data_IF_357209073632
#
_entry.id   IF_357209073632
#
_cell.length_a   1.000
_cell.length_b   1.000
_cell.length_c   1.000
_cell.angle_alpha   90.00
_cell.angle_beta   90.00
_cell.angle_gamma   90.00
#
_symmetry.space_group_name_H-M   'P 1'
#
loop_
_entity.id
_entity.type
_entity.pdbx_description
1 polymer ?
#
# COMPACT_ATOMS: atom_id res chain seq x y z
N UNK A 1 -57.64 15.58 3.72
CA UNK A 1 -56.44 16.12 4.29
C UNK A 1 -55.53 15.23 5.07
N UNK A 2 -55.61 14.19 5.91
CA UNK A 2 -54.65 14.09 6.83
C UNK A 2 -54.14 12.71 6.10
N UNK A 3 -54.90 11.76 4.93
CA UNK A 3 -54.11 11.03 4.56
C UNK A 3 -53.06 11.55 3.36
N UNK A 4 -53.65 12.34 2.72
CA UNK A 4 -52.58 12.77 1.99
C UNK A 4 -51.23 13.60 2.53
N UNK A 5 -51.47 14.12 3.90
CA UNK A 5 -50.16 14.44 4.09
C UNK A 5 -49.23 13.47 4.75
N UNK A 6 -50.40 12.22 5.09
CA UNK A 6 -49.14 10.70 5.16
C UNK A 6 -48.38 10.32 4.61
N UNK A 7 -49.31 10.51 3.48
CA UNK A 7 -48.12 9.96 1.65
C UNK A 7 -47.47 10.92 1.68
N UNK A 8 -47.50 12.04 1.44
CA UNK A 8 -46.34 12.96 1.25
C UNK A 8 -45.03 12.90 2.14
N UNK A 9 -45.25 12.54 3.61
CA UNK A 9 -44.11 12.00 4.40
C UNK A 9 -43.35 10.74 4.04
N UNK A 10 -44.49 9.88 3.56
CA UNK A 10 -43.64 8.51 3.14
C UNK A 10 -42.77 8.55 1.84
N UNK A 11 -43.39 9.09 1.26
CA UNK A 11 -42.59 9.46 -0.24
C UNK A 11 -41.27 10.35 0.30
N UNK A 12 -41.59 11.79 0.81
CA UNK A 12 -40.49 12.21 1.18
C UNK A 12 -39.21 11.71 1.94
N UNK A 13 -39.50 10.96 2.91
CA UNK A 13 -39.07 9.69 3.81
C UNK A 13 -38.10 8.87 3.05
N UNK A 14 -39.16 8.29 2.61
CA UNK A 14 -38.66 7.29 1.49
C UNK A 14 -37.28 7.76 -0.11
N UNK A 15 -37.46 8.74 -0.67
CA UNK A 15 -37.04 9.35 -1.61
C UNK A 15 -35.76 9.90 -1.09
N UNK A 16 -36.07 10.63 0.75
CA UNK A 16 -35.20 10.97 0.97
C UNK A 16 -33.61 10.09 1.58
N UNK A 17 -34.55 8.24 2.11
CA UNK A 17 -34.11 7.35 2.32
C UNK A 17 -32.69 6.66 1.36
N UNK A 18 -33.76 7.10 -0.01
CA UNK A 18 -33.33 6.61 -1.17
C UNK A 18 -32.10 7.06 -1.71
N UNK A 19 -32.64 8.67 -1.80
CA UNK A 19 -31.26 8.90 -2.00
C UNK A 19 -29.74 9.52 -1.25
N UNK A 20 -30.21 9.24 0.15
CA UNK A 20 -29.16 9.13 1.24
C UNK A 20 -28.17 7.32 0.44
N UNK A 21 -28.93 6.93 0.43
CA UNK A 21 -28.61 5.11 0.28
C UNK A 21 -27.76 5.42 -1.13
N UNK A 22 -28.39 5.95 -2.87
CA UNK A 22 -27.92 5.96 -3.81
C UNK A 22 -26.76 6.80 -3.65
N UNK A 23 -26.82 8.22 -3.19
CA UNK A 23 -25.67 9.35 -2.75
C UNK A 23 -24.10 8.72 -2.28
N UNK A 24 -24.54 7.52 -1.46
CA UNK A 24 -23.12 6.69 -0.59
C UNK A 24 -23.04 5.73 -1.72
N UNK A 25 -23.76 5.11 -2.05
CA UNK A 25 -23.64 3.69 -3.00
C UNK A 25 -22.79 4.14 -4.55
N UNK A 26 -23.64 5.23 -4.92
CA UNK A 26 -23.12 5.89 -6.21
C UNK A 26 -22.20 7.00 -6.10
N UNK A 27 -22.20 7.60 -5.37
CA UNK A 27 -20.98 8.52 -5.39
C UNK A 27 -20.15 8.05 -4.68
N UNK A 28 -18.69 7.26 -5.35
CA UNK A 28 -17.81 7.01 -4.91
C UNK A 28 -16.83 8.08 -4.32
N UNK A 29 -16.69 8.48 -3.27
CA UNK A 29 -15.53 9.49 -2.62
C UNK A 29 -14.60 8.35 -2.56
N UNK A 30 -13.52 8.08 -3.95
CA UNK A 30 -13.21 7.36 -4.31
C UNK A 30 -11.53 6.78 -2.68
N UNK A 31 -11.62 7.90 -1.66
CA UNK A 31 -10.61 8.70 -0.87
C UNK A 31 -10.98 7.29 0.09
N UNK A 32 -11.96 7.55 0.40
CA UNK A 32 -12.73 7.36 1.94
C UNK A 32 -12.76 5.96 2.37
N UNK A 33 -13.08 5.31 0.92
CA UNK A 33 -13.37 3.69 0.92
C UNK A 33 -11.88 2.76 1.25
N UNK A 34 -11.28 3.51 0.36
CA UNK A 34 -9.79 2.94 0.51
C UNK A 34 -8.94 3.17 2.07
N UNK A 35 -9.09 4.67 2.12
CA UNK A 35 -8.61 4.38 3.94
C UNK A 35 -9.80 3.47 4.71
N UNK A 36 -10.58 3.82 4.88
CA UNK A 36 -11.50 2.78 5.76
C UNK A 36 -10.93 1.22 5.63
N UNK A 37 -10.62 0.83 4.20
CA UNK A 37 -10.04 -0.51 4.04
C UNK A 37 -9.13 -0.62 4.84
N UNK A 38 -8.16 -0.11 4.25
CA UNK A 38 -6.60 0.27 5.46
C UNK A 38 -6.57 0.21 6.83
N UNK A 39 -7.53 0.42 7.43
CA UNK A 39 -8.03 0.82 8.69
C UNK A 39 -8.04 0.00 9.25
N UNK A 40 -9.29 -1.06 8.20
CA UNK A 40 -9.67 -2.40 8.98
C UNK A 40 -8.74 -3.50 8.86
N UNK A 41 -7.83 -3.39 7.80
CA UNK A 41 -6.56 -4.60 7.78
C UNK A 41 -5.60 -3.85 8.57
N UNK A 42 -5.22 -2.98 9.33
CA UNK A 42 -4.38 -2.67 10.06
C UNK A 42 -5.03 -2.73 11.70
N UNK A 43 -6.64 -3.03 11.56
CA UNK A 43 -6.75 -3.12 12.75
C UNK A 43 -6.82 -2.36 14.04
N UNK A 44 -6.71 -0.77 13.85
CA UNK A 44 -6.53 -0.03 14.43
C UNK A 44 -7.58 1.33 14.13
N UNK A 45 -9.07 1.17 15.23
CA UNK A 45 -10.03 2.28 15.45
C UNK A 45 -9.45 3.62 15.39
N UNK A 46 -8.68 3.73 16.07
CA UNK A 46 -7.79 5.31 16.46
C UNK A 46 -7.42 6.14 14.89
N UNK A 47 -7.15 5.41 14.40
CA UNK A 47 -6.52 5.71 12.90
C UNK A 47 -7.70 5.74 11.63
N UNK A 48 -8.61 5.36 12.00
CA UNK A 48 -9.93 5.23 11.24
C UNK A 48 -10.64 6.89 11.47
N UNK A 49 -10.35 7.80 12.66
CA UNK A 49 -10.97 9.11 12.18
C UNK A 49 -9.94 10.12 11.85
N UNK A 50 -8.30 9.91 12.18
CA UNK A 50 -7.09 10.58 11.21
C UNK A 50 -7.23 10.18 10.05
N UNK A 51 -7.98 9.32 9.33
CA UNK A 51 -7.28 8.99 8.30
C UNK A 51 -8.60 9.21 7.52
N UNK A 52 -9.47 9.47 8.00
CA UNK A 52 -11.29 9.95 7.90
C UNK A 52 -11.03 11.51 7.53
N UNK A 53 -10.03 12.18 8.25
CA UNK A 53 -9.85 13.83 8.21
C UNK A 53 -8.86 14.20 7.21
N UNK A 54 -8.16 12.84 6.37
CA UNK A 54 -7.61 13.32 5.42
C UNK A 54 -6.31 13.90 5.85
N UNK A 55 -5.81 14.25 7.21
CA UNK A 55 -4.69 14.72 7.70
C UNK A 55 -3.53 13.73 7.71
N UNK A 56 -3.59 12.46 7.64
CA UNK A 56 -2.89 11.92 8.29
C UNK A 56 -2.70 10.82 7.23
N UNK A 57 -1.75 9.96 6.37
CA UNK A 57 -1.94 9.07 5.58
C UNK A 57 -0.98 8.83 4.18
N UNK A 58 -0.87 7.37 3.44
CA UNK A 58 -0.16 7.36 2.26
C UNK A 58 -0.44 8.63 1.47
N UNK A 59 0.38 8.89 -0.05
CA UNK A 59 0.41 9.36 -0.70
C UNK A 59 -1.65 9.64 -0.83
N UNK A 60 -1.71 8.33 -1.43
CA UNK A 60 -2.98 7.56 -1.84
C UNK A 60 -4.07 7.89 -1.02
N UNK A 61 -4.34 8.34 -0.12
CA UNK A 61 -4.53 8.59 0.93
C UNK A 61 -5.05 9.88 1.33
N UNK A 62 -4.32 10.70 1.18
CA UNK A 62 -3.71 11.99 1.77
C UNK A 62 -4.68 13.25 0.95
N UNK A 63 -5.20 14.14 1.14
CA UNK A 63 -5.87 15.13 0.33
C UNK A 63 -5.65 16.76 0.73
N UNK A 64 -5.83 17.19 -0.40
CA UNK A 64 -5.66 18.45 -0.37
C UNK A 64 -4.37 18.87 -0.13
N UNK A 65 -3.97 20.17 0.92
CA UNK A 65 -2.85 20.44 0.97
C UNK A 65 -1.52 19.61 1.38
N UNK A 66 -2.29 18.16 2.32
CA UNK A 66 -1.53 17.63 3.10
C UNK A 66 -0.79 16.17 1.94
N UNK A 67 -2.06 16.15 0.80
CA UNK A 67 -1.57 15.95 -0.61
C UNK A 67 -0.79 16.76 -1.64
N UNK A 68 -0.70 17.46 -1.95
CA UNK A 68 0.25 19.10 -2.42
C UNK A 68 1.75 18.53 -1.58
N UNK A 69 2.06 18.84 -0.45
CA UNK A 69 3.03 18.75 0.56
C UNK A 69 3.90 17.19 0.50
N UNK A 70 2.75 15.95 0.57
CA UNK A 70 3.56 14.61 0.08
C UNK A 70 3.97 14.44 -1.20
N UNK A 71 3.79 14.97 -2.17
CA UNK A 71 3.66 14.87 -3.77
C UNK A 71 5.04 16.14 -3.92
N UNK A 72 5.07 17.32 -3.35
CA UNK A 72 6.15 17.95 -3.46
C UNK A 72 8.00 17.52 -2.72
N UNK A 73 7.56 16.61 -1.73
CA UNK A 73 8.97 16.14 -1.26
C UNK A 73 8.88 14.45 -2.29
N UNK A 74 8.01 13.86 -2.57
CA UNK A 74 8.40 13.23 -3.67
C UNK A 74 8.67 12.74 -4.89
N UNK A 75 7.78 13.60 -5.22
CA UNK A 75 8.21 14.08 -6.91
C UNK A 75 9.60 14.27 -7.06
N UNK A 76 10.95 15.08 -6.51
CA UNK A 76 11.86 14.87 -6.99
C UNK A 76 12.96 13.24 -7.32
N UNK A 77 12.31 12.41 -6.36
CA UNK A 77 12.51 11.19 -6.20
C UNK A 77 12.75 10.32 -7.54
N UNK A 78 10.97 10.93 -8.49
CA UNK A 78 11.12 10.45 -9.83
C UNK A 78 11.40 10.92 -10.89
N UNK A 79 12.56 12.11 -10.74
CA UNK A 79 12.97 12.81 -11.60
C UNK A 79 13.90 11.64 -12.67
N UNK A 80 14.00 12.37 -13.78
CA UNK A 80 14.81 11.75 -14.91
C UNK A 80 16.52 11.41 -14.46
N UNK A 81 16.20 12.13 -13.87
CA UNK A 81 18.20 12.32 -13.28
C UNK A 81 18.04 11.05 -12.23
N UNK A 82 17.05 10.94 -11.52
CA UNK A 82 17.28 9.72 -10.43
C UNK A 82 16.97 8.31 -10.97
N UNK A 83 15.50 8.51 -11.97
CA UNK A 83 15.21 7.50 -12.73
C UNK A 83 17.16 6.74 -12.78
N UNK A 84 17.80 7.88 -13.95
CA UNK A 84 19.13 6.78 -14.36
C UNK A 84 19.67 6.34 -13.13
N UNK A 85 19.75 6.80 -12.00
CA UNK A 85 20.79 5.77 -10.95
C UNK A 85 20.17 5.08 -10.54
N UNK A 86 19.08 4.47 -11.02
CA UNK A 86 18.40 3.10 -10.78
C UNK A 86 18.47 1.75 -11.93
N UNK A 87 18.58 2.81 -12.89
CA UNK A 87 19.06 1.88 -13.84
C UNK A 87 20.00 0.88 -14.03
N UNK A 88 21.33 0.76 -13.27
CA UNK A 88 22.04 -0.22 -13.21
C UNK A 88 21.50 -1.23 -12.53
N UNK A 89 20.70 -0.78 -11.52
CA UNK A 89 20.09 -2.20 -10.46
C UNK A 89 18.94 -2.88 -11.30
N UNK A 90 18.13 -2.05 -12.48
CA UNK A 90 17.20 -2.82 -12.75
C UNK A 90 18.29 -3.74 -13.84
N UNK A 91 19.68 -3.49 -14.19
CA UNK A 91 19.93 -3.99 -15.39
C UNK A 91 20.80 -5.59 -14.59
N UNK A 92 20.77 -5.52 -13.28
CA UNK A 92 21.34 -6.44 -12.41
C UNK A 92 20.22 -7.69 -12.62
N UNK A 93 18.86 -6.85 -11.62
CA UNK A 93 17.85 -7.64 -11.96
C UNK A 93 17.50 -8.43 -12.76
N UNK A 94 17.22 -7.34 -13.89
CA UNK A 94 17.08 -8.29 -15.22
C UNK A 94 17.91 -9.41 -15.87
N UNK A 95 19.32 -9.16 -15.29
CA UNK A 95 20.34 -10.14 -15.92
C UNK A 95 20.14 -11.35 -15.08
N UNK A 96 19.42 -11.58 -13.51
CA UNK A 96 19.47 -12.81 -12.95
C UNK A 96 18.21 -13.45 -13.38
N UNK A 97 17.37 -12.67 -13.56
CA UNK A 97 16.09 -13.60 -14.18
C UNK A 97 16.38 -13.95 -15.55
N UNK A 98 17.01 -13.42 -16.38
CA UNK A 98 17.41 -13.72 -17.70
C UNK A 98 18.23 -15.02 -17.27
N UNK A 99 19.46 -15.29 -16.52
CA UNK A 99 20.13 -16.14 -15.69
C UNK A 99 19.30 -17.47 -15.83
N UNK A 100 18.19 -16.90 -14.93
CA UNK A 100 17.63 -18.09 -14.04
C UNK A 100 16.56 -18.57 -14.91
N UNK A 101 16.08 -18.19 -16.21
CA UNK A 101 14.85 -18.87 -17.54
C UNK A 101 15.81 -19.46 -18.34
N UNK A 102 17.84 -18.71 -18.92
CA UNK A 102 17.84 -19.76 -19.38
C UNK A 102 18.80 -21.04 -18.87
N UNK A 103 19.21 -20.59 -17.30
CA UNK A 103 19.36 -22.27 -16.76
C UNK A 103 18.19 -23.27 -16.98
N UNK A 104 17.01 -23.07 -16.95
CA UNK A 104 15.71 -23.35 -16.90
C UNK A 104 15.47 -24.26 -18.33
N UNK A 105 16.27 -23.39 -19.36
CA UNK A 105 15.64 -24.16 -20.62
C UNK A 105 17.00 -24.58 -21.42
N UNK A 106 17.71 -25.04 -20.49
CA UNK A 106 19.46 -25.50 -20.64
C UNK A 106 18.81 -27.32 -20.68
N UNK A 107 17.77 -27.62 -20.41
CA UNK A 107 17.65 -29.35 -20.41
C UNK A 107 16.27 -29.33 -21.85
N UNK A 108 16.36 -28.25 -22.66
CA UNK A 108 15.58 -28.78 -23.76
C UNK A 108 14.36 -27.70 -23.43
N UNK A 109 12.94 -27.88 -24.31
CA UNK A 109 12.12 -27.07 -24.44
C UNK A 109 11.33 -27.12 -23.16
N UNK A 110 11.18 -26.11 -22.37
CA UNK A 110 10.37 -26.01 -21.03
C UNK A 110 9.41 -24.96 -21.28
N UNK A 111 7.92 -25.44 -20.93
CA UNK A 111 6.89 -24.52 -20.16
C UNK A 111 7.53 -23.64 -19.06
N UNK A 112 7.27 -21.97 -19.18
CA UNK A 112 7.81 -21.49 -18.09
C UNK A 112 6.74 -20.15 -17.73
N UNK A 113 6.39 -20.57 -16.51
CA UNK A 113 5.41 -19.49 -15.99
C UNK A 113 5.97 -17.85 -15.88
N UNK A 114 5.81 -16.88 -17.19
CA UNK A 114 6.22 -16.03 -17.10
C UNK A 114 5.26 -14.77 -16.05
N UNK A 115 4.05 -14.82 -15.53
CA UNK A 115 3.23 -14.06 -14.59
C UNK A 115 3.71 -14.14 -13.07
N UNK A 116 4.03 -15.37 -12.66
CA UNK A 116 4.77 -15.41 -11.93
C UNK A 116 6.32 -15.17 -11.67
N UNK A 117 7.25 -15.13 -12.94
CA UNK A 117 8.56 -14.80 -13.07
C UNK A 117 8.77 -12.73 -13.02
N UNK A 118 7.28 -12.63 -13.75
CA UNK A 118 7.48 -11.17 -14.06
C UNK A 118 6.87 -10.03 -12.33
N UNK A 119 6.06 -10.98 -11.73
CA UNK A 119 6.00 -11.11 -10.26
C UNK A 119 6.39 -10.46 -9.59
N UNK A 120 7.81 -11.57 -9.36
CA UNK A 120 9.26 -11.55 -8.47
C UNK A 120 10.28 -10.70 -8.75
N UNK A 121 9.80 -10.71 -10.40
CA UNK A 121 11.03 -9.56 -10.99
C UNK A 121 10.62 -8.44 -10.94
N UNK A 122 9.25 -7.70 -10.60
CA UNK A 122 9.03 -6.68 -10.12
C UNK A 122 8.84 -6.17 -8.67
N UNK A 123 8.74 -7.30 -7.78
CA UNK A 123 9.06 -7.04 -6.32
C UNK A 123 10.39 -6.91 -6.01
N UNK A 124 11.64 -7.41 -6.92
CA UNK A 124 12.77 -7.55 -6.72
C UNK A 124 13.07 -5.78 -7.34
N UNK A 125 12.87 -5.54 -8.08
CA UNK A 125 13.39 -4.11 -8.43
C UNK A 125 12.41 -2.94 -7.68
N UNK A 126 11.47 -3.55 -7.42
CA UNK A 126 10.89 -2.12 -6.58
C UNK A 126 11.35 -2.07 -4.84
N UNK A 127 11.54 -3.35 -4.43
CA UNK A 127 12.57 -3.56 -3.36
C UNK A 127 13.76 -2.97 -3.20
N UNK A 128 14.56 -3.44 -4.39
CA UNK A 128 15.96 -2.46 -4.40
C UNK A 128 16.04 -1.34 -4.75
N UNK A 129 15.73 -0.99 -6.06
CA UNK A 129 15.06 0.73 -6.09
C UNK A 129 14.35 1.53 -5.38
N UNK A 130 13.10 1.29 -4.73
CA UNK A 130 12.44 1.83 -3.89
C UNK A 130 13.05 1.65 -2.58
N UNK A 131 13.17 0.24 -2.01
CA UNK A 131 13.25 0.69 -0.78
C UNK A 131 14.85 -0.01 -0.01
N UNK A 132 15.59 0.09 -1.44
CA UNK A 132 17.56 -0.45 -1.13
C UNK A 132 17.13 -1.71 -0.14
N UNK A 133 16.18 -2.40 -0.13
CA UNK A 133 16.01 -4.30 0.58
C UNK A 133 16.22 -4.97 -1.04
N UNK A 134 16.49 -6.07 -1.01
CA UNK A 134 16.15 -7.28 -1.62
C UNK A 134 15.72 -8.53 -0.98
N UNK A 135 14.34 -8.88 -2.13
CA UNK A 135 13.37 -9.39 -1.04
C UNK A 135 13.18 -10.88 -1.77
N UNK A 136 14.07 -11.16 -2.76
CA UNK A 136 14.42 -12.60 -3.37
C UNK A 136 15.41 -12.40 -4.32
N UNK A 137 16.13 -13.30 -4.10
CA UNK A 137 17.88 -13.67 -4.63
C UNK A 137 17.37 -13.72 -6.32
N UNK A 138 16.01 -14.57 -6.68
CA UNK A 138 15.35 -14.42 -7.68
C UNK A 138 16.61 -15.73 -8.45
N UNK A 139 17.22 -16.80 -7.77
CA UNK A 139 18.04 -17.81 -8.15
C UNK A 139 17.43 -19.09 -8.10
N UNK A 140 16.56 -19.90 -6.99
CA UNK A 140 15.33 -20.90 -7.14
C UNK A 140 14.18 -20.20 -7.36
N UNK A 141 13.04 -21.62 -7.43
CA UNK A 141 11.87 -21.50 -6.52
C UNK A 141 11.60 -21.50 -5.61
N UNK A 142 12.03 -20.84 -5.14
CA UNK A 142 11.15 -20.86 -3.80
C UNK A 142 9.65 -19.99 -3.72
N UNK A 143 9.09 -21.50 -3.35
CA UNK A 143 7.66 -20.64 -3.50
C UNK A 143 7.97 -19.35 -2.15
N UNK A 144 6.98 -18.49 -2.93
CA UNK A 144 6.87 -16.86 -2.48
C UNK A 144 5.71 -16.93 -1.62
N UNK A 145 5.47 -16.83 -0.31
CA UNK A 145 4.50 -16.84 0.72
C UNK A 145 3.82 -15.60 0.36
N UNK A 146 4.37 -14.36 -0.11
CA UNK A 146 3.76 -13.23 -0.49
C UNK A 146 2.71 -13.58 -1.66
N UNK A 147 4.01 -13.77 -2.48
CA UNK A 147 2.76 -14.18 -3.84
C UNK A 147 2.07 -14.96 -4.56
N UNK A 148 2.21 -16.11 -3.64
CA UNK A 148 1.05 -17.20 -3.73
C UNK A 148 -0.25 -16.98 -2.69
N UNK A 149 0.45 -16.09 -1.74
CA UNK A 149 -1.03 -15.83 -0.21
C UNK A 149 -1.62 -14.22 -0.95
N UNK A 150 -0.96 -13.46 -1.88
CA UNK A 150 -1.26 -12.30 -2.24
C UNK A 150 -2.64 -12.45 -3.39
N UNK A 151 -2.58 -13.46 -4.44
CA UNK A 151 -3.49 -13.75 -5.27
C UNK A 151 -4.77 -14.27 -5.25
N UNK A 152 -5.13 -15.16 -3.91
CA UNK A 152 -6.17 -14.94 -3.58
C UNK A 152 -6.93 -13.90 -2.68
N UNK A 153 -5.53 -13.73 -1.74
CA UNK A 153 -6.43 -12.36 -0.71
C UNK A 153 -6.59 -11.08 -1.42
N UNK A 154 -6.04 -10.58 -2.81
CA UNK A 154 -6.27 -10.01 -3.83
C UNK A 154 -7.70 -9.79 -4.36
N UNK A 155 -7.89 -11.16 -4.35
CA UNK A 155 -9.33 -11.81 -5.29
C UNK A 155 -10.79 -11.61 -4.26
N UNK A 156 -10.41 -12.00 -2.71
CA UNK A 156 -11.16 -11.57 -1.58
C UNK A 156 -11.51 -10.46 -1.29
N UNK A 157 -10.15 -9.43 -1.52
CA UNK A 157 -10.23 -7.95 -1.40
C UNK A 157 -11.36 -7.58 -2.06
N UNK A 158 -11.02 -7.63 -3.26
CA UNK A 158 -12.28 -7.20 -4.66
C UNK A 158 -13.52 -7.29 -3.97
N UNK A 159 -14.14 -9.00 -3.20
CA UNK A 159 -15.81 -9.22 -2.96
C UNK A 159 -15.61 -8.37 -1.78
N UNK A 160 -15.03 -8.35 -0.62
CA UNK A 160 -15.09 -7.34 0.20
C UNK A 160 -15.11 -5.87 0.00
N UNK A 161 -14.71 -5.67 -0.55
CA UNK A 161 -14.55 -3.99 -1.01
C UNK A 161 -15.83 -3.67 -1.55
N UNK A 162 -16.97 -4.98 -2.55
CA UNK A 162 -17.83 -4.44 -3.01
C UNK A 162 -19.38 -4.39 -1.79
N UNK A 163 -18.58 -5.01 -0.53
CA UNK A 163 -19.32 -5.13 0.30
C UNK A 163 -19.84 -4.14 1.91
N UNK A 164 -18.39 -3.75 1.47
CA UNK A 164 -18.06 -2.27 2.49
C UNK A 164 -19.21 -1.72 2.69
N UNK A 165 -19.54 -0.53 1.28
CA UNK A 165 -20.67 0.28 1.51
C UNK A 165 -22.11 0.13 2.83
N UNK A 166 -22.38 -1.22 2.19
CA UNK A 166 -23.30 -1.81 2.73
C UNK A 166 -22.93 -2.36 4.12
N UNK A 167 -21.92 -2.37 4.51
CA UNK A 167 -21.07 -3.02 6.16
C UNK A 167 -21.51 -1.70 6.79
N UNK A 168 -20.72 -0.33 5.69
CA UNK A 168 -20.65 0.89 7.02
C UNK A 168 -21.93 1.58 6.97
N UNK A 169 -22.88 1.26 6.32
CA UNK A 169 -24.18 1.78 6.49
C UNK A 169 -25.50 0.96 8.05
N UNK A 170 -24.89 -0.04 8.07
CA UNK A 170 -25.61 -1.01 9.15
C UNK A 170 -24.62 -1.25 10.36
N UNK A 171 -23.37 -1.30 9.97
CA UNK A 171 -22.12 -1.40 11.17
C UNK A 171 -21.49 0.06 12.07
N UNK A 172 -21.49 0.16 13.40
CA UNK A 172 -21.03 1.58 13.67
C UNK A 172 -19.34 1.45 13.20
N UNK A 173 -18.98 2.73 13.22
CA UNK A 173 -17.21 2.52 13.06
C UNK A 173 -15.91 1.86 14.49
N UNK A 174 -16.38 1.89 15.07
CA UNK A 174 -15.71 1.37 16.68
C UNK A 174 -16.29 -0.20 16.47
N UNK A 175 -16.83 -0.88 15.50
CA UNK A 175 -17.29 -2.37 15.47
C UNK A 175 -16.56 -2.97 13.95
N UNK A 176 -16.53 -2.04 13.13
CA UNK A 176 -15.69 -2.40 11.78
C UNK A 176 -14.21 -3.14 11.86
N UNK A 177 -13.78 -2.79 13.35
CA UNK A 177 -12.19 -3.46 13.02
C UNK A 177 -12.01 -4.86 13.56
N UNK A 178 -12.88 -4.55 14.95
CA UNK A 178 -13.14 -6.61 15.45
C UNK A 178 -13.99 -6.94 15.22
N UNK A 179 -15.09 -7.17 13.67
CA UNK A 179 -15.65 -7.21 13.40
C UNK A 179 -15.04 -8.50 12.11
N UNK A 180 -14.03 -7.31 11.55
CA UNK A 180 -13.36 -7.70 9.94
C UNK A 180 -12.28 -8.72 10.73
N UNK A 181 -11.81 -8.82 11.73
CA UNK A 181 -11.37 -9.45 12.21
C UNK A 181 -12.11 -11.08 12.65
N UNK A 182 -12.93 -11.10 13.76
CA UNK A 182 -13.72 -12.34 14.27
C UNK A 182 -14.52 -13.08 12.69
N UNK A 183 -14.35 -12.16 11.38
CA UNK A 183 -14.98 -12.83 10.64
C UNK A 183 -13.74 -14.52 10.15
N UNK A 184 -14.38 -14.94 9.67
CA UNK A 184 -14.00 -15.84 9.41
C UNK A 184 -13.59 -16.69 7.81
N UNK A 185 -12.81 -15.72 7.11
CA UNK A 185 -12.64 -15.52 5.62
C UNK A 185 -11.70 -15.53 5.40
N UNK A 186 -11.10 -16.75 4.83
CA UNK A 186 -9.47 -16.98 4.63
C UNK A 186 -8.81 -16.43 3.94
N UNK A 187 -9.42 -15.86 3.20
CA UNK A 187 -8.54 -15.01 2.21
C UNK A 187 -8.53 -13.41 2.84
N UNK A 188 -9.25 -13.17 3.51
CA UNK A 188 -9.11 -11.71 4.75
C UNK A 188 -8.49 -12.32 5.40
N UNK A 189 -8.29 -13.42 6.58
CA UNK A 189 -7.04 -13.51 7.47
C UNK A 189 -5.56 -13.51 7.00
N UNK A 190 -5.49 -14.11 5.52
CA UNK A 190 -4.34 -13.99 4.98
C UNK A 190 -4.10 -12.63 4.24
N UNK A 191 -4.92 -12.18 4.18
CA UNK A 191 -4.58 -10.48 3.97
C UNK A 191 -3.89 -10.13 4.88
N UNK A 192 -4.74 -10.21 5.92
CA UNK A 192 -4.11 -9.60 7.14
C UNK A 192 -2.93 -10.13 7.57
N UNK A 193 -2.70 -11.36 7.44
CA UNK A 193 -1.25 -11.82 7.70
C UNK A 193 -0.13 -11.38 6.99
N UNK A 194 -0.60 -11.49 5.83
CA UNK A 194 0.23 -10.05 4.62
C UNK A 194 0.78 -8.82 5.12
N UNK A 195 -0.06 -8.10 5.45
CA UNK A 195 -0.10 -6.77 5.62
C UNK A 195 0.76 -6.61 7.10
N UNK A 196 0.70 -7.43 7.92
CA UNK A 196 1.22 -7.39 9.37
C UNK A 196 2.47 -7.70 9.07
N UNK A 197 2.78 -8.88 8.17
CA UNK A 197 4.00 -8.82 7.91
C UNK A 197 5.23 -8.06 7.03
N UNK A 198 4.79 -7.48 6.19
CA UNK A 198 4.40 -6.28 5.92
C UNK A 198 5.31 -5.00 6.72
N UNK A 199 4.19 -4.52 7.36
CA UNK A 199 3.94 -3.56 7.91
C UNK A 199 5.57 -3.76 9.18
N UNK A 200 5.75 -4.86 9.84
CA UNK A 200 6.64 -5.43 10.47
C UNK A 200 8.29 -5.00 9.49
N UNK A 201 8.19 -5.93 8.75
CA UNK A 201 9.42 -6.07 8.02
C UNK A 201 9.08 -4.28 7.26
N UNK A 202 8.87 -3.24 6.84
CA UNK A 202 8.48 -1.72 6.36
C UNK A 202 9.28 -1.04 7.95
N UNK A 203 8.92 -1.09 8.66
CA UNK A 203 9.37 -0.72 10.36
C UNK A 203 10.68 -1.51 10.70
N UNK A 204 10.94 -2.66 10.23
CA UNK A 204 12.32 -2.74 10.04
C UNK A 204 13.69 -1.98 9.30
N UNK A 205 13.35 -1.96 8.12
CA UNK A 205 14.07 -1.35 7.10
C UNK A 205 14.08 0.04 7.57
N UNK A 206 12.94 0.45 7.50
CA UNK A 206 12.99 2.09 8.07
C UNK A 206 13.93 2.16 9.31
N UNK A 207 13.76 1.89 9.98
CA UNK A 207 14.72 2.08 11.53
C UNK A 207 16.38 1.75 11.20
N UNK A 208 16.75 0.61 10.08
CA UNK A 208 17.42 0.49 9.77
C UNK A 208 18.58 1.40 8.99
N UNK A 209 17.71 1.99 8.08
CA UNK A 209 18.30 3.20 7.08
C UNK A 209 17.96 4.16 8.18
N UNK A 210 16.90 4.64 8.60
CA UNK A 210 17.17 5.98 9.52
C UNK A 210 18.18 5.90 10.39
N UNK A 211 18.78 4.32 11.37
CA UNK A 211 19.69 4.82 11.88
C UNK A 211 20.92 5.08 11.51
N UNK A 212 21.38 4.00 10.09
CA UNK A 212 22.48 4.24 9.18
C UNK A 212 22.63 5.62 8.62
N UNK A 213 21.58 6.44 8.35
CA UNK A 213 21.47 8.04 7.73
C UNK A 213 22.31 8.97 9.19
N UNK A 214 21.84 8.68 10.00
CA UNK A 214 22.13 9.50 11.01
C UNK A 214 23.94 9.54 12.21
N UNK A 215 24.04 8.18 11.70
CA UNK A 215 25.63 7.47 11.96
C UNK A 215 26.59 8.27 11.20
N UNK A 216 26.38 8.59 9.98
CA UNK A 216 27.03 9.21 9.06
C UNK A 216 27.67 7.78 8.31
N UNK A 217 27.11 6.81 8.46
CA UNK A 217 27.94 5.54 8.05
C UNK A 217 27.26 4.91 6.59
N UNK A 218 27.62 5.90 5.95
CA UNK A 218 27.25 5.40 4.45
C UNK A 218 27.71 4.32 3.86
N UNK A 219 28.62 3.38 4.69
CA UNK A 219 28.62 2.29 4.08
C UNK A 219 27.43 1.34 4.32
N UNK A 220 26.99 1.67 5.30
CA UNK A 220 25.59 0.74 5.49
C UNK A 220 24.41 0.86 5.09
N UNK A 221 24.54 2.22 4.84
CA UNK A 221 23.22 3.15 3.87
C UNK A 221 23.52 2.43 2.55
N UNK A 222 24.27 1.82 2.15
CA UNK A 222 25.27 1.63 0.06
C UNK A 222 24.58 0.23 0.06
N UNK A 223 24.42 -0.64 1.06
CA UNK A 223 24.56 -2.10 0.98
C UNK A 223 23.63 -2.49 -0.24
N UNK A 224 22.53 -2.13 -0.45
CA UNK A 224 21.43 -2.34 -1.33
C UNK A 224 20.85 -0.83 -1.74
N UNK A 225 21.43 -0.38 -3.32
CA UNK A 225 20.85 0.98 -3.90
C UNK A 225 21.98 2.03 -3.90
N UNK A 226 22.58 2.18 -3.19
CA UNK A 226 23.73 2.83 -2.75
C UNK A 226 23.02 3.98 -2.48
N UNK A 227 22.41 3.91 -1.62
CA UNK A 227 21.80 5.09 -0.79
C UNK A 227 20.99 5.85 -2.11
N UNK A 228 20.73 5.52 -2.80
CA UNK A 228 20.00 6.07 -3.98
C UNK A 228 18.92 5.49 -4.32
N UNK A 229 18.10 4.53 -3.46
CA UNK A 229 17.03 4.45 -3.35
C UNK A 229 16.02 5.81 -3.13
N UNK A 230 14.84 5.26 -3.67
CA UNK A 230 13.16 6.05 -3.16
C UNK A 230 13.39 6.67 -1.32
N UNK A 231 13.25 5.73 -0.33
CA UNK A 231 13.46 5.72 0.52
C UNK A 231 14.58 6.20 0.93
N UNK A 232 16.09 6.06 0.83
CA UNK A 232 16.87 7.14 1.53
C UNK A 232 17.09 8.36 0.72
N UNK A 233 16.43 8.97 -0.61
CA UNK A 233 16.49 10.50 -1.19
C UNK A 233 15.19 10.81 -0.72
N UNK A 234 13.52 10.35 -0.15
CA UNK A 234 12.87 10.64 0.94
C UNK A 234 13.51 10.57 1.87
N UNK A 235 13.82 10.51 3.04
CA UNK A 235 14.31 10.52 4.55
C UNK A 235 15.13 11.79 4.39
N UNK A 236 16.38 11.70 3.36
CA UNK A 236 17.36 12.91 3.14
C UNK A 236 16.64 14.27 3.14
N UNK A 237 15.39 14.29 1.82
CA UNK A 237 14.77 15.23 1.62
C UNK A 237 13.76 15.83 2.88
N UNK A 238 13.27 14.77 3.67
CA UNK A 238 12.52 15.52 5.06
C UNK A 238 13.21 16.06 5.56
N UNK A 239 14.30 15.30 6.28
CA UNK A 239 15.45 15.87 6.86
C UNK A 239 15.94 17.44 6.28
N UNK A 240 15.99 17.73 5.60
CA UNK A 240 16.60 18.89 4.95
C UNK A 240 15.14 19.86 4.94
N UNK A 241 13.91 19.82 4.79
CA UNK A 241 12.63 19.82 4.97
C UNK A 241 12.93 21.19 6.23
N UNK A 242 12.04 22.45 5.77
CA UNK A 242 11.86 23.18 7.10
C UNK A 242 10.73 22.39 7.92
N UNK A 243 11.04 23.03 9.50
CA UNK A 243 10.21 21.94 10.30
C UNK A 243 8.74 21.93 9.58
N UNK A 244 7.87 23.02 9.25
CA UNK A 244 6.28 22.93 8.73
C UNK A 244 6.48 22.01 7.43
N UNK A 245 7.20 21.93 6.91
CA UNK A 245 7.41 20.86 5.60
C UNK A 245 8.03 20.07 6.05
N UNK A 246 8.32 19.20 7.15
CA UNK A 246 8.34 17.52 7.23
C UNK A 246 7.56 17.13 7.43
N UNK A 247 7.72 15.45 6.86
CA UNK A 247 6.55 14.48 7.33
C UNK A 247 6.92 14.13 8.57
N UNK A 248 5.48 13.63 9.43
CA UNK A 248 5.73 12.83 10.69
C UNK A 248 6.30 11.36 10.29
N UNK A 249 7.20 10.68 11.22
CA UNK A 249 7.81 9.53 10.87
C UNK A 249 6.58 8.27 10.63
N UNK A 250 5.55 8.29 10.97
CA UNK A 250 4.25 7.30 10.32
C UNK A 250 3.66 7.55 9.20
N UNK A 251 4.04 8.67 8.80
CA UNK A 251 3.13 8.98 7.26
C UNK A 251 5.02 8.90 6.06
N UNK A 252 6.15 8.72 6.37
CA UNK A 252 6.83 7.99 6.00
C UNK A 252 6.83 6.58 5.97
N UNK A 253 6.42 5.60 7.19
CA UNK A 253 6.27 4.49 6.88
C UNK A 253 5.46 3.73 6.43
N UNK A 254 3.87 4.95 6.07
CA UNK A 254 2.37 4.70 5.13
C UNK A 254 2.81 4.91 4.25
N UNK A 255 4.15 5.57 3.46
CA UNK A 255 4.39 5.41 1.98
C UNK A 255 5.07 3.95 1.44
N UNK A 256 5.75 2.78 2.66
CA UNK A 256 5.92 1.66 2.55
C UNK A 256 5.39 0.49 2.80
N UNK A 257 3.98 0.80 3.25
CA UNK A 257 3.11 -0.10 3.59
C UNK A 257 1.69 -0.14 2.92
#
# INVERSE_FOLDING_TARGET
MFSTLLQAVLICTSTWILWKFFRHAVIFEEAKWFTRCVAVLEGNAHHLMRYASGDLGPLAASRCEHHRKQRKLLNPVFSINHMRHMMPTFYKVTYKLQEAIEQRVRGGPTEVNMVMWMGRTALELIGQAGLGYSFDKLTEETPNELGDALKPALATLGVFLQFLPLAEAVIPDRWLAPLGRAVPIPGLRDLMRITQTLDGKSREIFAKKKAALLTGDEVLAMQVGEGRDIMSVLLRANMAAAEGDRLEEKELLGQMS
#
